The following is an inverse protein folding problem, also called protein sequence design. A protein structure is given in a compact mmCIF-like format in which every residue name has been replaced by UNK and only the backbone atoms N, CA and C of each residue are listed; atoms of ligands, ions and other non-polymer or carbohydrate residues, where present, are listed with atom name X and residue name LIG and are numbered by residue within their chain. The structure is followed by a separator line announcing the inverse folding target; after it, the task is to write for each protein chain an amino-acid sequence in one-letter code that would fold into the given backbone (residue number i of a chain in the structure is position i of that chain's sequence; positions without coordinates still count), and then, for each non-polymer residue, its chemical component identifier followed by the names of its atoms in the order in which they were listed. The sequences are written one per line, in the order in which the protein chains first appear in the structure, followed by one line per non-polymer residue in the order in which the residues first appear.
data_IF_867721400633
#
_entry.id   IF_867721400633
#
_cell.length_a   1.000
_cell.length_b   1.000
_cell.length_c   1.000
_cell.angle_alpha   90.00
_cell.angle_beta   90.00
_cell.angle_gamma   90.00
#
_symmetry.space_group_name_H-M   'P 1'
#
loop_
_entity.id
_entity.type
_entity.pdbx_description
1 polymer ?
#
# COMPACT_ATOMS: atom_id res chain seq x y z
N UNK A 1 13.81 -6.55 20.99
CA UNK A 1 12.50 -6.54 20.13
C UNK A 1 13.38 -5.63 18.27
N UNK A 2 13.14 -6.70 17.52
CA UNK A 2 13.63 -6.57 16.18
C UNK A 2 12.29 -5.28 15.46
N UNK A 3 12.59 -4.29 15.28
CA UNK A 3 12.01 -2.89 14.39
C UNK A 3 11.34 -3.55 12.91
N UNK A 4 10.13 -3.35 12.51
CA UNK A 4 9.32 -4.20 11.59
C UNK A 4 10.08 -2.94 10.42
N UNK A 5 10.91 -3.84 9.20
CA UNK A 5 10.87 -2.96 8.28
C UNK A 5 10.21 -3.18 7.11
N UNK A 6 9.81 -2.01 6.79
CA UNK A 6 9.56 -1.89 5.25
C UNK A 6 10.09 -2.10 4.45
N UNK A 7 10.02 -3.13 3.00
CA UNK A 7 10.32 -3.10 1.86
C UNK A 7 9.26 -3.22 0.94
N UNK A 8 9.96 -2.32 -0.20
CA UNK A 8 9.34 -1.66 -1.06
C UNK A 8 10.02 -2.55 -2.48
N UNK A 9 9.41 -2.45 -3.48
CA UNK A 9 9.60 -3.70 -4.47
C UNK A 9 10.67 -2.15 -5.22
N UNK A 10 11.85 -2.94 -5.62
CA UNK A 10 12.54 -1.58 -6.33
C UNK A 10 12.44 -1.13 -7.67
N UNK A 11 11.25 -1.67 -8.32
CA UNK A 11 10.48 -1.20 -9.42
C UNK A 11 9.13 -0.78 -9.66
N UNK A 12 9.10 0.57 -9.66
CA UNK A 12 7.65 1.53 -9.25
C UNK A 12 6.61 0.50 -10.50
N UNK A 13 5.46 0.51 -9.47
CA UNK A 13 4.28 0.19 -10.63
C UNK A 13 4.24 -1.34 -10.05
N UNK A 14 5.37 -2.42 -9.39
CA UNK A 14 4.77 -3.39 -9.18
C UNK A 14 4.53 -4.33 -7.72
N UNK A 15 4.33 -5.07 -7.69
CA UNK A 15 3.96 -5.35 -5.68
C UNK A 15 2.76 -4.37 -5.89
N UNK A 16 1.55 -4.34 -7.05
CA UNK A 16 0.44 -3.35 -6.13
C UNK A 16 -0.09 -3.98 -5.44
N UNK A 17 -0.97 -3.59 -4.69
CA UNK A 17 -2.02 -4.01 -3.65
C UNK A 17 -2.56 -5.04 -4.21
N UNK A 18 -2.85 -6.40 -3.67
CA UNK A 18 -3.91 -7.42 -4.01
C UNK A 18 -4.88 -7.67 -3.49
N UNK A 19 -4.94 -6.94 -1.98
CA UNK A 19 -5.83 -7.37 -1.25
C UNK A 19 -5.97 -6.16 -0.09
N UNK A 20 -7.38 -6.19 0.47
CA UNK A 20 -7.36 -5.08 1.57
C UNK A 20 -6.90 -5.11 2.60
N UNK A 21 -6.07 -3.88 3.39
CA UNK A 21 -5.15 -3.47 4.01
C UNK A 21 -4.40 -2.49 3.93
N UNK A 22 -3.67 -2.26 4.95
CA UNK A 22 -2.43 -1.34 4.76
C UNK A 22 -1.11 -1.30 4.07
N UNK A 23 -0.64 -0.51 3.48
CA UNK A 23 0.07 -0.88 2.05
C UNK A 23 0.96 1.06 2.63
N UNK A 24 2.45 1.02 2.38
CA UNK A 24 2.72 2.29 1.91
C UNK A 24 3.39 2.58 0.79
N UNK A 25 3.18 3.69 0.00
CA UNK A 25 3.20 3.86 -1.37
C UNK A 25 4.49 5.11 -0.74
N UNK A 26 5.57 4.53 -1.70
CA UNK A 26 6.87 5.27 -1.49
C UNK A 26 6.72 6.35 -3.26
N UNK A 27 6.29 7.93 -2.64
CA UNK A 27 6.50 8.91 -3.28
C UNK A 27 7.87 9.58 -3.66
N UNK A 28 7.98 10.56 -4.66
CA UNK A 28 9.33 11.10 -4.25
C UNK A 28 9.39 11.98 -3.39
N UNK A 29 8.67 12.62 -3.00
CA UNK A 29 8.32 13.54 -1.71
C UNK A 29 8.26 12.41 -0.25
N UNK A 30 8.26 11.13 -0.37
CA UNK A 30 8.15 10.51 0.91
C UNK A 30 7.21 9.12 0.78
N UNK A 31 7.08 8.51 2.27
CA UNK A 31 6.27 7.77 1.74
C UNK A 31 4.92 8.09 2.35
N UNK A 32 3.70 7.12 2.25
CA UNK A 32 2.71 7.54 2.44
C UNK A 32 1.91 6.56 3.46
N UNK A 33 1.54 6.23 3.91
CA UNK A 33 0.10 5.23 4.68
C UNK A 33 -1.06 5.07 3.55
N UNK A 34 -1.38 3.61 3.02
CA UNK A 34 -2.17 4.12 2.26
C UNK A 34 -3.53 2.51 2.63
N UNK A 35 -4.69 2.92 2.96
CA UNK A 35 -5.48 2.02 2.84
C UNK A 35 -6.36 1.77 1.79
N UNK A 36 -6.15 0.57 1.37
CA UNK A 36 -6.97 -0.20 0.16
C UNK A 36 -8.06 -1.19 0.87
N UNK A 37 -9.00 -1.01 0.19
CA UNK A 37 -10.62 -1.72 0.79
C UNK A 37 -10.90 -1.92 -0.84
N UNK A 38 -11.87 -2.96 -0.82
CA UNK A 38 -12.91 -3.76 -1.02
C UNK A 38 -13.85 -2.59 -2.03
N UNK A 39 -13.63 -2.63 -3.41
CA UNK A 39 -14.84 -2.03 -3.77
C UNK A 39 -16.23 -2.32 -4.10
N UNK A 40 -16.20 -3.38 -3.61
CA UNK A 40 -18.14 -3.88 -3.54
C UNK A 40 -17.87 -4.39 -5.20
N UNK A 41 -16.93 -4.53 -5.77
CA UNK A 41 -17.21 -4.88 -7.13
C UNK A 41 -16.37 -6.18 -7.70
N UNK A 42 -15.48 -6.67 -6.55
CA UNK A 42 -15.12 -7.44 -7.10
C UNK A 42 -12.92 -7.21 -7.37
N UNK A 43 -13.12 -5.65 -7.20
CA UNK A 43 -11.97 -4.93 -7.01
C UNK A 43 -11.56 -4.37 -5.80
N UNK A 44 -10.27 -3.82 -6.10
CA UNK A 44 -10.13 -2.48 -4.61
C UNK A 44 -10.10 -1.39 -5.05
N UNK A 45 -10.36 -0.47 -4.35
CA UNK A 45 -9.45 0.98 -4.60
C UNK A 45 -8.85 1.76 -2.81
N UNK A 46 -8.34 3.19 -3.40
CA UNK A 46 -7.62 3.65 -1.97
C UNK A 46 -8.42 4.17 -1.86
N UNK A 47 -8.36 5.03 -0.29
CA UNK A 47 -9.15 5.23 0.21
C UNK A 47 -8.43 7.13 0.97
N UNK A 48 -7.45 7.25 0.04
CA UNK A 48 -6.56 8.52 0.74
C UNK A 48 -7.46 10.14 -0.39
N UNK A 49 -7.93 9.41 -0.56
CA UNK A 49 -8.94 10.95 -1.61
C UNK A 49 -8.79 11.24 -3.14
N UNK A 50 -7.44 10.46 -3.13
CA UNK A 50 -6.92 10.56 -4.85
C UNK A 50 -8.03 9.93 -5.93
N UNK A 51 -8.13 10.67 -6.47
CA UNK A 51 -9.10 10.66 -7.75
C UNK A 51 -8.43 9.55 -8.38
N UNK A 52 -6.97 9.90 -8.71
CA UNK A 52 -6.45 8.65 -9.31
C UNK A 52 -6.22 6.72 -8.98
N UNK A 53 -6.64 6.41 -9.60
CA UNK A 53 -6.87 4.54 -8.77
C UNK A 53 -5.18 4.47 -8.25
N UNK A 54 -5.11 3.69 -7.39
CA UNK A 54 -3.97 3.66 -7.11
C UNK A 54 -2.95 2.33 -7.72
N UNK A 55 -3.46 1.87 -9.12
CA UNK A 55 -3.09 0.98 -10.10
C UNK A 55 -1.88 1.85 -10.82
N UNK A 56 -2.38 2.92 -10.91
CA UNK A 56 -1.66 4.05 -11.78
C UNK A 56 -0.57 4.92 -10.99
N UNK A 57 -0.41 5.38 -9.99
CA UNK A 57 0.57 5.68 -9.04
C UNK A 57 1.79 5.17 -9.91
N UNK A 58 2.89 6.22 -9.68
CA UNK A 58 4.15 6.15 -10.01
C UNK A 58 4.63 5.68 -8.63
N UNK A 59 4.93 4.76 -8.36
CA UNK A 59 5.51 5.06 -6.26
C UNK A 59 5.85 3.25 -6.64
N UNK A 60 6.45 3.26 -5.44
CA UNK A 60 7.19 1.59 -4.89
C UNK A 60 6.43 1.72 -4.41
N UNK A 61 5.98 0.31 -3.88
CA UNK A 61 5.27 -0.35 -3.03
C UNK A 61 5.35 -1.58 -1.86
N UNK A 62 5.30 -0.80 -0.72
CA UNK A 62 5.65 -1.76 -0.01
C UNK A 62 4.97 -3.11 -0.28
N UNK A 63 4.72 -4.61 0.45
CA UNK A 63 4.10 -5.09 1.12
C UNK A 63 2.94 -5.03 2.16
N UNK A 64 1.67 -5.85 2.04
CA UNK A 64 0.66 -5.68 3.25
C UNK A 64 1.38 -5.56 4.18
N UNK A 65 1.22 -4.53 5.29
CA UNK A 65 2.09 -4.21 6.63
C UNK A 65 0.74 -5.28 7.34
N UNK A 66 1.45 -6.11 8.09
CA UNK A 66 0.88 -6.80 9.21
C UNK A 66 0.81 -6.70 10.57
N UNK A 67 -0.33 -6.46 11.10
CA UNK A 67 -0.34 -6.05 12.56
C UNK A 67 -0.31 -7.02 13.67
N UNK A 68 0.69 -7.53 14.25
CA UNK A 68 0.58 -8.40 15.43
C UNK A 68 -0.81 -8.16 16.58
N UNK A 69 -1.80 -9.15 16.80
CA UNK A 69 -2.16 -8.22 18.18
C UNK A 69 -0.99 -8.55 19.43
N UNK A 70 -1.22 -7.83 20.26
CA UNK A 70 -1.04 -7.70 21.34
C UNK A 70 -1.59 -8.50 22.41
N UNK A 71 -0.92 -9.71 23.04
CA UNK A 71 -1.68 -10.09 23.88
C UNK A 71 -1.03 -9.95 25.39
#
# INVERSE_FOLDING_TARGET
MTPNIIKYDPVKGKNLPKAPGYYVAMWADGPQLIYIVDDGEGGLRNTNGATTHFSRWDVNWSDRIEFEPRL
#
